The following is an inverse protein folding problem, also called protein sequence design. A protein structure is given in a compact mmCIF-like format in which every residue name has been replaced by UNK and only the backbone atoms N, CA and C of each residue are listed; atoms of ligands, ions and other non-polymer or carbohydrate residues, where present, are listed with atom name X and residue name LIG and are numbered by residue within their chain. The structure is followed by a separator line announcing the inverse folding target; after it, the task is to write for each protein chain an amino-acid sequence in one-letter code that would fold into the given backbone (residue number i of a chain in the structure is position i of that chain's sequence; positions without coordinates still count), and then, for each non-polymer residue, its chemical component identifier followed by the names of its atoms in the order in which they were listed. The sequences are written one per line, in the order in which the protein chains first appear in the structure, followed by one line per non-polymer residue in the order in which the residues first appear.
data_IF_811619263807
#
_entry.id   IF_811619263807
#
_cell.length_a   1.000
_cell.length_b   1.000
_cell.length_c   1.000
_cell.angle_alpha   90.00
_cell.angle_beta   90.00
_cell.angle_gamma   90.00
#
_symmetry.space_group_name_H-M   'P 1'
#
loop_
_entity.id
_entity.type
_entity.pdbx_description
1 polymer ?
#
# COMPACT_ATOMS: atom_id res chain seq x y z
N UNK A 1 -19.14 4.02 19.62
CA UNK A 1 -17.84 3.78 18.90
C UNK A 1 -17.68 4.19 17.53
N UNK A 2 -16.33 5.20 17.73
CA UNK A 2 -16.46 5.75 16.50
C UNK A 2 -15.46 5.25 15.77
N UNK A 3 -15.77 4.56 14.56
CA UNK A 3 -14.80 3.57 13.68
C UNK A 3 -13.79 4.77 13.16
N UNK A 4 -12.65 5.04 13.52
CA UNK A 4 -11.60 5.98 12.72
C UNK A 4 -11.93 5.13 11.70
N UNK A 5 -12.28 5.89 10.18
CA UNK A 5 -12.27 6.09 9.07
C UNK A 5 -10.57 6.56 8.43
N UNK A 6 -9.90 5.12 8.18
CA UNK A 6 -8.63 4.96 7.72
C UNK A 6 -9.08 4.02 6.22
N UNK A 7 -8.18 4.46 5.55
CA UNK A 7 -8.17 3.93 3.94
C UNK A 7 -7.32 2.69 4.55
N UNK A 8 -7.54 1.76 3.68
CA UNK A 8 -6.61 0.41 3.10
C UNK A 8 -6.46 0.38 1.52
N UNK A 9 -5.12 0.17 1.11
CA UNK A 9 -4.40 0.00 -0.09
C UNK A 9 -4.60 -1.53 -0.09
N UNK A 10 -4.92 -1.99 -1.09
CA UNK A 10 -4.45 -3.82 -0.73
C UNK A 10 -3.60 -3.94 -2.64
N UNK A 11 -2.64 -4.46 -2.75
CA UNK A 11 -2.38 -4.94 -4.15
C UNK A 11 -2.50 -6.33 -3.73
N UNK A 12 -2.66 -6.59 -5.03
CA UNK A 12 -3.36 -8.10 -5.47
C UNK A 12 -2.55 -8.53 -6.53
N UNK A 13 -2.08 -9.57 -7.10
CA UNK A 13 -1.56 -10.17 -8.50
C UNK A 13 -2.65 -10.47 -9.25
N UNK A 14 -2.44 -10.67 -10.73
CA UNK A 14 -3.46 -11.16 -11.59
C UNK A 14 -4.15 -12.81 -10.78
N UNK A 15 -3.71 -13.23 -10.09
CA UNK A 15 -4.38 -14.59 -9.73
C UNK A 15 -5.50 -14.30 -8.08
N UNK A 16 -5.29 -12.92 -7.89
CA UNK A 16 -6.12 -12.38 -6.89
C UNK A 16 -5.25 -12.78 -5.80
N UNK A 17 -4.47 -13.33 -5.50
CA UNK A 17 -3.37 -13.15 -4.39
C UNK A 17 -3.15 -11.74 -4.02
N UNK A 18 -2.90 -11.93 -2.55
CA UNK A 18 -2.63 -10.36 -1.53
C UNK A 18 -1.05 -10.32 -2.05
N UNK A 19 -0.30 -9.24 -2.28
CA UNK A 19 0.92 -9.43 -1.97
C UNK A 19 1.36 -8.02 -1.33
N UNK A 20 0.57 -7.33 -1.13
CA UNK A 20 1.25 -6.20 -0.39
C UNK A 20 -0.05 -5.42 0.62
N UNK A 21 -0.01 -5.02 1.54
CA UNK A 21 -1.35 -4.34 2.33
C UNK A 21 -0.38 -2.64 2.98
N UNK A 22 -1.41 -2.06 2.76
CA UNK A 22 -0.94 -0.32 3.35
C UNK A 22 -2.06 0.35 4.44
N UNK A 23 -1.78 0.32 4.97
CA UNK A 23 -3.03 0.82 5.97
C UNK A 23 -2.87 2.70 5.98
N UNK A 24 -3.72 3.51 5.52
CA UNK A 24 -3.70 4.93 5.44
C UNK A 24 -3.81 5.25 6.94
N UNK A 25 -3.09 5.74 7.44
CA UNK A 25 -3.06 6.02 9.05
C UNK A 25 -2.77 7.90 8.88
N UNK A 26 -3.31 8.59 9.99
CA UNK A 26 -2.98 9.67 10.07
C UNK A 26 -1.52 10.41 10.07
N UNK A 27 -0.64 9.57 9.58
CA UNK A 27 1.14 9.54 10.24
C UNK A 27 1.32 9.74 8.58
N UNK A 28 0.76 8.78 7.51
CA UNK A 28 1.04 8.64 6.18
C UNK A 28 0.20 9.85 5.70
N UNK A 29 -1.12 10.51 6.05
CA UNK A 29 -1.91 11.81 5.27
C UNK A 29 -0.78 12.85 5.92
N UNK A 30 -0.08 12.91 7.09
CA UNK A 30 0.90 13.74 7.25
C UNK A 30 2.01 13.97 6.39
N UNK A 31 2.51 13.12 5.64
CA UNK A 31 3.76 13.00 4.59
C UNK A 31 3.35 12.20 3.07
N UNK A 32 2.38 12.72 2.34
CA UNK A 32 1.39 11.89 1.57
C UNK A 32 3.00 11.46 0.54
N UNK A 33 4.08 12.10 0.40
CA UNK A 33 5.11 11.83 -0.76
C UNK A 33 5.95 10.66 0.14
N UNK A 34 6.25 10.42 1.11
CA UNK A 34 6.77 9.19 1.79
C UNK A 34 5.79 8.38 1.49
N UNK A 35 4.62 8.37 1.76
CA UNK A 35 3.50 7.10 1.41
C UNK A 35 3.44 6.58 -0.24
N UNK A 36 3.39 7.80 -0.68
CA UNK A 36 3.18 7.39 -1.91
C UNK A 36 4.85 6.29 -2.58
N UNK A 37 5.98 6.98 -2.33
CA UNK A 37 7.31 6.62 -2.05
C UNK A 37 6.72 4.97 -1.93
N UNK A 38 6.83 4.95 -0.46
CA UNK A 38 6.45 3.51 -0.15
C UNK A 38 5.81 2.45 -1.09
N UNK A 39 4.57 2.96 -1.46
CA UNK A 39 3.92 2.16 -2.60
C UNK A 39 4.50 1.56 -3.82
N UNK A 40 5.28 2.83 -4.41
CA UNK A 40 6.11 2.24 -5.67
C UNK A 40 7.02 1.35 -5.25
N UNK A 41 7.86 1.96 -4.50
CA UNK A 41 8.87 0.63 -4.19
C UNK A 41 8.20 -1.02 -3.57
N UNK A 42 7.33 -0.69 -3.38
CA UNK A 42 6.14 -2.09 -2.83
C UNK A 42 5.67 -2.80 -4.56
N UNK A 43 5.58 -1.92 -5.38
CA UNK A 43 4.93 -2.08 -6.79
C UNK A 43 6.35 -2.87 -7.48
N UNK A 44 7.08 -1.84 -7.48
CA UNK A 44 8.82 -2.06 -8.14
C UNK A 44 9.56 -3.34 -7.61
N UNK A 45 9.10 -4.13 -6.42
CA UNK A 45 9.76 -5.25 -5.61
C UNK A 45 8.81 -6.47 -6.12
N UNK A 46 7.41 -6.53 -6.31
CA UNK A 46 6.84 -7.22 -7.17
C UNK A 46 7.04 -7.27 -8.10
N UNK A 47 6.73 -6.60 -9.36
CA UNK A 47 7.80 -6.47 -10.88
C UNK A 47 8.93 -7.29 -10.84
N UNK A 48 10.08 -6.66 -9.96
CA UNK A 48 11.03 -7.69 -10.46
C UNK A 48 11.57 -8.99 -9.89
N UNK A 49 10.33 -9.83 -8.89
CA UNK A 49 10.55 -11.13 -8.43
C UNK A 49 9.74 -11.94 -9.65
N UNK A 50 9.34 -11.45 -10.96
CA UNK A 50 8.56 -11.96 -11.96
C UNK A 50 9.72 -12.14 -13.18
N UNK A 51 11.02 -11.84 -12.71
CA UNK A 51 12.30 -12.09 -13.84
C UNK A 51 12.82 -13.30 -13.81
#
# INVERSE_FOLDING_TARGET
MVVKQGYRLIVVDKDGVLVSEFQLTAQALAAPETFVTAIKESIEEIEEEDT
#
